data_IF_522911584393
#
_entry.id   IF_522911584393
#
_cell.length_a   1.000
_cell.length_b   1.000
_cell.length_c   1.000
_cell.angle_alpha   90.00
_cell.angle_beta   90.00
_cell.angle_gamma   90.00
#
_symmetry.space_group_name_H-M   'P 1'
#
loop_
_entity.id
_entity.type
_entity.pdbx_description
1 polymer ?
#
# COMPACT_ATOMS: atom_id res chain seq x y z
N UNK A 1 6.94 -29.65 2.06
CA UNK A 1 5.49 -29.89 2.03
C UNK A 1 4.93 -28.52 1.82
N UNK A 2 4.91 -28.12 0.97
CA UNK A 2 3.44 -26.69 0.87
C UNK A 2 2.43 -26.88 1.98
N UNK A 3 2.30 -26.54 3.24
CA UNK A 3 1.01 -26.57 3.38
C UNK A 3 0.33 -25.04 3.57
N UNK A 4 -0.67 -25.47 2.74
CA UNK A 4 -1.79 -24.03 2.38
C UNK A 4 -2.53 -24.15 3.38
N UNK A 5 -2.69 -22.93 3.97
CA UNK A 5 -3.34 -22.77 4.71
C UNK A 5 -5.28 -22.70 4.16
N UNK A 6 -6.33 -22.82 5.00
CA UNK A 6 -7.45 -22.78 4.61
C UNK A 6 -8.70 -22.03 5.36
N UNK A 7 -9.44 -21.66 5.17
CA UNK A 7 -10.48 -20.88 5.53
C UNK A 7 -11.77 -21.17 4.83
N UNK A 8 -13.06 -21.27 5.89
CA UNK A 8 -14.29 -21.25 5.05
C UNK A 8 -14.89 -20.54 4.84
N UNK A 9 -15.94 -20.00 3.78
CA UNK A 9 -16.50 -19.07 3.23
C UNK A 9 -17.67 -19.66 2.82
N UNK A 10 -19.09 -19.09 3.15
CA UNK A 10 -20.37 -19.60 2.60
C UNK A 10 -20.11 -20.89 2.38
N UNK A 11 -19.62 -22.53 3.37
CA UNK A 11 -19.41 -23.33 2.99
C UNK A 11 -18.96 -24.17 2.28
N UNK A 12 -17.94 -22.99 1.60
CA UNK A 12 -16.99 -24.10 0.23
C UNK A 12 -15.49 -23.35 1.36
N UNK A 13 -14.31 -24.10 1.22
CA UNK A 13 -13.53 -23.72 1.51
C UNK A 13 -12.49 -23.53 0.63
N UNK A 14 -11.96 -22.37 0.88
CA UNK A 14 -10.73 -21.64 0.31
C UNK A 14 -9.49 -21.60 0.47
N UNK A 15 -7.91 -22.01 -0.08
CA UNK A 15 -7.01 -21.52 0.24
C UNK A 15 -6.60 -20.41 0.80
N UNK A 16 -6.01 -19.61 1.45
CA UNK A 16 -5.79 -18.49 1.43
C UNK A 16 -4.25 -18.08 0.85
N UNK A 17 -4.63 -16.74 0.59
CA UNK A 17 -3.29 -15.91 -0.22
C UNK A 17 -2.04 -16.08 -0.17
N UNK A 18 -1.74 -16.48 -1.28
CA UNK A 18 0.37 -16.63 -1.12
C UNK A 18 0.89 -14.93 -1.25
N UNK A 19 1.49 -14.87 -0.52
CA UNK A 19 1.55 -13.42 -0.64
C UNK A 19 2.93 -13.11 -1.70
N UNK A 20 2.77 -11.59 -2.55
CA UNK A 20 3.98 -12.32 -4.06
C UNK A 20 5.57 -12.19 -3.24
N UNK A 21 6.25 -13.79 -4.00
CA UNK A 21 7.49 -13.85 -3.76
C UNK A 21 8.17 -12.91 -4.05
N UNK A 22 7.61 -12.03 -5.37
CA UNK A 22 8.83 -11.40 -6.42
C UNK A 22 7.86 -10.29 -6.81
N UNK A 23 8.65 -8.96 -7.42
CA UNK A 23 7.89 -7.80 -7.46
C UNK A 23 8.27 -7.45 -9.00
N UNK A 24 7.34 -7.73 -9.82
CA UNK A 24 7.07 -7.53 -11.10
C UNK A 24 7.95 -6.45 -11.91
N UNK A 25 8.02 -6.91 -12.97
CA UNK A 25 9.06 -5.45 -13.77
C UNK A 25 8.14 -4.19 -13.73
N UNK A 26 8.79 -3.02 -13.88
CA UNK A 26 7.82 -2.03 -13.58
C UNK A 26 7.04 -1.77 -14.80
N UNK A 27 6.11 -1.25 -14.57
CA UNK A 27 4.79 -1.20 -15.24
C UNK A 27 4.30 0.40 -15.10
N UNK A 28 4.09 1.19 -15.70
CA UNK A 28 3.93 2.68 -15.86
C UNK A 28 2.13 2.81 -15.40
N UNK A 29 1.15 1.73 -16.25
CA UNK A 29 0.17 1.98 -15.70
C UNK A 29 -0.19 1.70 -14.87
N UNK A 30 0.11 0.76 -13.85
CA UNK A 30 0.07 0.64 -12.89
C UNK A 30 0.44 1.55 -11.17
N UNK A 31 1.78 2.24 -12.10
CA UNK A 31 3.12 2.53 -10.95
C UNK A 31 3.05 3.81 -11.15
N UNK A 32 3.09 4.47 -12.39
CA UNK A 32 3.16 5.49 -12.10
C UNK A 32 3.25 6.94 -11.64
N UNK A 33 1.58 7.18 -11.24
CA UNK A 33 1.41 7.96 -10.37
C UNK A 33 2.08 8.28 -8.70
N UNK A 34 1.80 6.85 -8.23
CA UNK A 34 2.25 6.99 -6.44
C UNK A 34 3.82 7.05 -6.87
N UNK A 35 4.48 6.30 -7.88
CA UNK A 35 5.88 6.68 -8.47
C UNK A 35 6.19 7.89 -8.38
N UNK A 36 5.67 8.58 -8.87
CA UNK A 36 6.17 10.26 -9.19
C UNK A 36 5.70 10.97 -7.88
N UNK A 37 4.57 10.33 -7.65
CA UNK A 37 4.26 11.00 -6.10
C UNK A 37 5.50 11.72 -4.99
N UNK A 38 5.94 9.74 -5.03
CA UNK A 38 7.32 9.37 -4.16
C UNK A 38 8.53 10.40 -4.75
N UNK A 39 8.49 10.03 -5.85
CA UNK A 39 9.74 11.17 -6.36
C UNK A 39 10.11 12.29 -6.30
N UNK A 40 8.97 13.03 -6.18
CA UNK A 40 8.68 14.14 -5.89
C UNK A 40 8.77 14.49 -4.40
N UNK A 41 8.72 13.29 -3.51
CA UNK A 41 8.51 14.21 -2.07
C UNK A 41 9.72 13.47 -1.20
N UNK A 42 10.49 12.67 -2.13
CA UNK A 42 12.34 12.70 -1.99
C UNK A 42 12.86 13.46 -3.01
N UNK A 43 12.57 14.04 -3.41
CA UNK A 43 13.47 15.31 -4.30
C UNK A 43 13.18 16.53 -3.44
N UNK A 44 12.16 16.69 -2.70
CA UNK A 44 12.28 17.76 -1.50
C UNK A 44 12.70 17.56 -0.58
N UNK A 45 12.26 16.57 0.43
CA UNK A 45 13.19 16.31 1.27
C UNK A 45 14.87 15.98 1.11
N UNK A 46 15.34 15.82 -0.44
CA UNK A 46 16.86 15.40 -0.16
C UNK A 46 17.23 16.59 -0.59
N UNK A 47 16.22 18.19 -1.26
CA UNK A 47 17.22 19.02 -1.67
C UNK A 47 17.16 18.47 -2.83
N UNK A 48 17.67 18.04 -4.09
CA UNK A 48 18.03 17.24 -4.74
C UNK A 48 17.08 16.44 -5.67
N UNK A 49 16.52 17.35 -7.25
CA UNK A 49 15.42 16.36 -8.33
C UNK A 49 16.40 14.70 -8.59
N UNK A 50 15.18 14.09 -8.34
CA UNK A 50 15.28 12.59 -8.62
C UNK A 50 14.22 12.62 -9.77
N UNK A 51 14.74 12.42 -11.08
CA UNK A 51 13.84 12.33 -12.37
C UNK A 51 13.36 10.76 -12.76
N UNK A 52 14.27 9.83 -11.79
CA UNK A 52 14.19 8.79 -12.25
C UNK A 52 14.02 8.14 -10.77
N UNK A 53 13.64 6.49 -10.72
CA UNK A 53 13.84 5.53 -9.25
C UNK A 53 15.02 5.24 -9.46
N UNK A 54 15.84 4.51 -10.65
CA UNK A 54 17.20 4.37 -10.78
C UNK A 54 18.39 5.90 -10.24
N UNK A 55 17.97 6.63 -10.33
CA UNK A 55 18.67 7.60 -9.35
C UNK A 55 18.84 7.96 -8.21
N UNK A 56 18.06 7.32 -7.04
CA UNK A 56 17.56 7.19 -6.29
C UNK A 56 18.87 7.06 -5.33
N UNK A 57 19.41 7.53 -4.17
CA UNK A 57 20.54 7.27 -3.46
C UNK A 57 19.67 6.60 -1.67
N UNK A 58 20.56 5.92 -0.90
CA UNK A 58 19.78 5.77 0.03
C UNK A 58 19.57 7.23 1.19
N UNK A 59 18.45 7.37 1.91
CA UNK A 59 17.60 6.05 2.40
C UNK A 59 16.27 6.08 1.11
N UNK A 60 16.02 7.14 0.25
CA UNK A 60 15.00 6.92 -0.38
C UNK A 60 15.19 5.72 -1.78
N UNK A 61 16.00 5.29 -1.91
CA UNK A 61 16.25 3.54 -2.80
C UNK A 61 15.64 2.85 -2.08
N UNK A 62 16.03 2.03 -0.75
CA UNK A 62 15.62 1.74 -0.16
C UNK A 62 13.94 1.49 0.31
N UNK A 63 13.38 2.81 1.10
CA UNK A 63 12.38 3.38 1.00
C UNK A 63 11.47 2.80 -0.23
N UNK A 64 11.51 3.21 -1.23
CA UNK A 64 10.80 3.26 -2.93
C UNK A 64 10.58 1.33 -3.11
N UNK A 65 11.98 0.56 -2.42
CA UNK A 65 11.84 -0.84 -3.20
C UNK A 65 11.30 -1.33 -2.16
N UNK A 66 11.04 -0.86 -0.62
CA UNK A 66 9.76 -1.43 0.05
C UNK A 66 8.45 -0.60 -0.34
N UNK A 67 7.74 0.49 -0.76
CA UNK A 67 6.75 0.74 -1.56
C UNK A 67 6.86 -0.09 -2.28
N UNK A 68 7.43 -0.45 -3.44
CA UNK A 68 6.92 -1.27 -4.68
C UNK A 68 6.62 -2.56 -3.68
N UNK A 69 7.29 -3.10 -3.41
CA UNK A 69 6.60 -4.60 -2.40
C UNK A 69 5.54 -4.32 -1.69
N UNK A 70 5.22 -2.98 -1.26
CA UNK A 70 3.85 -2.65 -0.41
C UNK A 70 2.40 -2.87 -1.81
N UNK A 71 2.75 -2.35 -2.45
CA UNK A 71 2.21 -1.94 -3.70
C UNK A 71 1.51 -3.37 -3.72
N UNK A 72 2.33 -4.10 -4.12
CA UNK A 72 2.20 -5.39 -4.79
C UNK A 72 1.10 -6.29 -3.97
N UNK A 73 1.75 -6.39 -2.60
CA UNK A 73 0.91 -7.16 -1.77
C UNK A 73 -0.29 -6.68 -1.65
N UNK A 74 -0.88 -5.32 -1.50
CA UNK A 74 -2.20 -5.23 -1.73
C UNK A 74 -2.69 -5.19 -3.01
N UNK A 75 -2.01 -5.59 -4.30
CA UNK A 75 -2.66 -5.35 -5.41
C UNK A 75 -2.99 -7.38 -5.01
N UNK A 76 -2.15 -8.03 -4.87
CA UNK A 76 -2.20 -9.55 -4.57
C UNK A 76 -3.60 -9.52 -4.21
N UNK A 77 -3.92 -8.88 -2.77
CA UNK A 77 -4.79 -9.50 -2.15
C UNK A 77 -6.49 -8.66 -2.45
N UNK A 78 -6.21 -7.33 -3.18
CA UNK A 78 -7.34 -6.93 -4.01
C UNK A 78 -7.77 -8.06 -4.92
N UNK A 79 -7.13 -8.97 -5.94
CA UNK A 79 -6.69 -10.07 -6.39
C UNK A 79 -7.63 -11.07 -6.21
N UNK A 80 -7.25 -11.59 -4.80
CA UNK A 80 -7.33 -12.43 -4.06
C UNK A 80 -9.03 -12.37 -3.71
N UNK A 81 -9.35 -10.93 -2.66
CA UNK A 81 -10.72 -11.18 -2.39
C UNK A 81 -11.52 -10.80 -2.76
N UNK A 82 -11.24 -10.37 -4.81
CA UNK A 82 -12.27 -10.69 -5.68
C UNK A 82 -12.36 -11.08 -6.19
N UNK A 83 -11.92 -12.28 -6.32
CA UNK A 83 -12.65 -13.76 -6.81
C UNK A 83 -12.76 -14.77 -5.74
N UNK A 84 -12.68 -14.13 -4.05
CA UNK A 84 -13.05 -15.17 -3.06
C UNK A 84 -14.73 -14.56 -2.68
N UNK A 85 -14.26 -13.27 -2.78
CA UNK A 85 -16.07 -12.52 -2.12
C UNK A 85 -16.99 -12.25 -3.23
N UNK A 86 -18.02 -12.20 -2.48
CA UNK A 86 -19.42 -11.82 -3.90
C UNK A 86 -19.21 -9.99 -3.71
N UNK A 87 -18.66 -9.43 -2.32
CA UNK A 87 -18.83 -7.73 -2.35
C UNK A 87 -17.55 -7.38 -2.49
N UNK A 88 -17.77 -6.06 -2.86
CA UNK A 88 -16.43 -5.22 -3.28
C UNK A 88 -15.50 -5.22 -1.93
N UNK A 89 -14.93 -6.17 -1.11
CA UNK A 89 -14.56 -6.38 -0.17
C UNK A 89 -12.85 -5.40 0.08
N UNK A 90 -12.47 -5.46 -0.97
CA UNK A 90 -11.27 -4.54 -1.10
C UNK A 90 -11.55 -2.81 -0.85
N UNK A 91 -12.46 -2.71 -1.53
CA UNK A 91 -12.69 -1.10 -1.53
C UNK A 91 -13.42 -0.53 0.31
N UNK A 92 -14.32 -1.52 0.54
CA UNK A 92 -14.52 -1.51 1.90
C UNK A 92 -13.09 -1.40 3.16
N UNK A 93 -12.00 -2.35 2.18
CA UNK A 93 -10.81 -2.24 3.50
C UNK A 93 -9.82 -0.55 2.71
N UNK A 94 -9.90 -0.38 2.08
CA UNK A 94 -9.22 1.22 1.28
C UNK A 94 -10.33 2.14 2.22
N UNK A 95 -11.62 2.00 2.29
CA UNK A 95 -12.38 3.47 3.32
C UNK A 95 -11.51 2.90 4.61
N UNK A 96 -11.51 1.46 4.98
CA UNK A 96 -10.83 1.59 6.41
C UNK A 96 -9.72 2.13 6.77
N UNK A 97 -8.73 1.93 5.75
CA UNK A 97 -7.35 2.37 5.86
C UNK A 97 -7.42 4.14 5.71
N UNK A 98 -8.29 4.50 4.67
CA UNK A 98 -8.14 6.10 4.24
C UNK A 98 -9.13 7.03 5.29
N UNK A 99 -10.16 6.71 5.75
CA UNK A 99 -10.30 6.58 7.55
C UNK A 99 -9.51 7.09 8.43
N UNK A 100 -8.36 6.01 8.88
CA UNK A 100 -7.65 5.72 9.48
C UNK A 100 -6.20 6.69 9.54
N UNK A 101 -6.21 6.90 8.10
CA UNK A 101 -5.13 7.95 7.49
C UNK A 101 -5.44 9.24 8.26
N UNK A 102 -7.00 9.67 7.97
CA UNK A 102 -7.29 10.88 7.70
C UNK A 102 -6.43 12.32 8.91
N UNK A 103 -6.22 11.74 9.61
CA UNK A 103 -6.27 12.75 10.89
C UNK A 103 -4.13 12.83 10.56
N UNK A 104 -3.74 12.42 10.02
CA UNK A 104 -2.41 12.58 9.75
C UNK A 104 -2.36 13.65 8.92
N UNK A 105 -3.11 13.98 8.07
CA UNK A 105 -2.96 15.28 6.85
C UNK A 105 -3.40 16.45 7.81
N UNK A 106 -4.12 16.11 9.25
CA UNK A 106 -4.19 17.85 9.86
C UNK A 106 -2.77 17.51 10.10
N UNK A 107 -1.84 16.99 10.94
CA UNK A 107 -0.54 17.01 11.57
C UNK A 107 0.01 18.52 10.81
N UNK A 108 1.10 18.75 11.10
CA UNK A 108 2.12 19.45 10.81
C UNK A 108 3.35 18.63 10.26
N UNK A 109 3.64 18.63 9.26
CA UNK A 109 4.64 17.73 8.64
C UNK A 109 5.34 18.71 7.68
N UNK A 110 6.88 19.26 7.69
CA UNK A 110 7.69 20.04 7.07
C UNK A 110 8.09 19.37 5.72
N UNK A 111 7.48 17.68 5.40
CA UNK A 111 8.11 17.47 3.94
C UNK A 111 7.30 16.06 3.72
N UNK A 112 7.27 16.07 2.38
CA UNK A 112 5.94 14.84 1.87
C UNK A 112 6.61 13.78 2.33
N UNK A 113 7.95 13.26 2.31
CA UNK A 113 8.59 12.49 2.75
C UNK A 113 8.13 12.04 4.48
N UNK A 114 8.09 12.76 5.07
CA UNK A 114 7.74 12.77 6.52
C UNK A 114 6.34 12.62 6.98
N UNK A 115 5.49 13.06 6.24
CA UNK A 115 3.94 12.60 5.82
C UNK A 115 3.43 11.57 5.34
N UNK A 116 4.54 11.11 4.29
CA UNK A 116 4.31 9.51 3.85
C UNK A 116 4.55 8.76 4.88
N UNK A 117 5.53 8.90 5.68
CA UNK A 117 6.20 7.58 6.46
C UNK A 117 4.75 8.09 8.05
N UNK A 118 4.48 8.76 7.99
CA UNK A 118 3.41 8.94 9.12
C UNK A 118 2.04 8.30 8.62
N UNK A 119 1.94 8.85 7.49
CA UNK A 119 0.76 7.81 7.01
C UNK A 119 0.74 6.42 6.92
N UNK A 120 1.88 5.75 6.65
CA UNK A 120 2.05 4.47 6.12
C UNK A 120 2.19 3.78 7.71
N UNK A 121 2.97 4.17 8.93
CA UNK A 121 3.04 4.45 10.33
C UNK A 121 1.43 3.71 10.67
N UNK A 122 0.48 4.63 10.42
CA UNK A 122 -0.74 4.79 10.49
C UNK A 122 -1.73 3.99 10.21
N UNK A 123 -1.52 3.70 9.13
CA UNK A 123 -2.18 2.58 8.21
C UNK A 123 -1.88 1.76 8.87
N UNK A 124 -0.31 0.91 9.34
CA UNK A 124 -0.34 -0.36 9.60
C UNK A 124 -1.08 -0.53 10.64
N UNK A 125 -1.31 0.67 11.76
CA UNK A 125 -2.10 0.35 12.97
C UNK A 125 -3.62 0.28 12.68
N UNK A 126 -4.39 0.00 11.89
CA UNK A 126 -5.95 0.47 11.43
C UNK A 126 -6.21 -1.49 11.52
N UNK A 127 -7.00 -1.45 12.47
CA UNK A 127 -7.43 -2.20 13.25
C UNK A 127 -8.52 -3.03 12.26
N UNK A 128 -8.70 -4.31 11.55
CA UNK A 128 -9.79 -4.68 10.53
C UNK A 128 -10.62 -5.32 11.71
N UNK A 129 -12.00 -5.60 10.97
CA UNK A 129 -12.79 -5.76 12.07
C UNK A 129 -13.23 -6.90 10.83
N UNK A 130 -13.33 -7.10 9.79
CA UNK A 130 -13.60 -8.06 8.93
C UNK A 130 -12.90 -9.50 9.76
N UNK A 131 -13.71 -10.59 9.43
CA UNK A 131 -13.09 -11.77 10.19
C UNK A 131 -12.26 -12.46 9.28
N UNK A 132 -12.22 -12.52 8.13
CA UNK A 132 -11.13 -13.03 7.11
C UNK A 132 -10.48 -12.07 6.80
N UNK A 133 -10.47 -11.25 6.67
CA UNK A 133 -9.21 -10.12 5.93
C UNK A 133 -8.50 -9.61 7.03
N UNK A 134 -8.76 -9.91 8.49
CA UNK A 134 -7.97 -9.34 9.47
C UNK A 134 -7.02 -10.78 9.76
N UNK A 135 -7.27 -11.78 9.47
CA UNK A 135 -6.09 -13.29 9.50
C UNK A 135 -5.28 -12.88 7.93
N UNK A 136 -5.60 -12.24 6.87
CA UNK A 136 -4.79 -12.52 5.73
C UNK A 136 -4.28 -11.18 5.42
N UNK A 137 -4.77 -9.42 5.76
CA UNK A 137 -4.31 -8.81 5.71
C UNK A 137 -3.14 -8.04 6.29
N UNK A 138 -2.11 -8.43 5.72
CA UNK A 138 -0.52 -7.80 6.55
C UNK A 138 -0.13 -6.62 6.28
N UNK A 139 0.90 -6.34 7.20
CA UNK A 139 1.29 -4.60 7.35
C UNK A 139 1.54 -4.29 5.84
N UNK A 140 1.91 -4.81 5.42
CA UNK A 140 2.21 -4.80 3.71
C UNK A 140 1.19 -4.56 2.81
N UNK A 141 0.74 -5.39 3.20
CA UNK A 141 -1.03 -4.33 2.64
C UNK A 141 -1.43 -3.34 3.04
N UNK A 142 -1.71 -2.69 4.11
CA UNK A 142 -2.45 -1.92 4.66
C UNK A 142 -1.39 -0.54 4.13
N UNK A 143 -0.19 -0.53 3.49
CA UNK A 143 0.89 0.24 3.54
C UNK A 143 0.67 0.49 2.19
N UNK A 144 0.37 -0.74 1.57
CA UNK A 144 0.21 -1.04 -0.29
C UNK A 144 -1.26 -0.26 -0.92
N UNK A 145 -2.16 -0.08 0.13
CA UNK A 145 -3.70 0.49 -0.28
C UNK A 145 -3.08 2.08 0.23
N UNK A 146 -1.97 2.44 0.74
CA UNK A 146 -2.35 4.35 0.63
C UNK A 146 -1.23 4.36 -0.69
N UNK A 147 -0.48 3.69 -1.17
CA UNK A 147 -0.36 3.91 -2.99
C UNK A 147 -1.21 3.78 -3.61
N UNK A 148 -2.02 2.25 -3.30
CA UNK A 148 -3.21 2.62 -4.17
C UNK A 148 -4.73 3.48 -3.90
N UNK A 149 -4.44 4.17 -2.75
CA UNK A 149 -5.24 6.02 -2.60
C UNK A 149 -4.50 6.94 -3.15
N UNK A 150 -3.13 6.87 -3.41
CA UNK A 150 -2.41 8.16 -4.40
C UNK A 150 -2.84 7.80 -5.84
N UNK A 151 -2.56 6.27 -6.34
CA UNK A 151 -3.10 6.23 -7.67
C UNK A 151 -4.76 6.72 -8.02
N UNK A 152 -5.30 6.44 -7.02
CA UNK A 152 -6.90 6.82 -7.74
C UNK A 152 -7.25 8.40 -7.06
N UNK A 153 -6.00 9.05 -6.35
CA UNK A 153 -6.34 10.92 -6.14
C UNK A 153 -6.87 11.13 -4.90
N UNK A 154 -6.89 9.82 -3.93
CA UNK A 154 -7.80 9.93 -3.17
C UNK A 154 -6.55 10.56 -1.93
N UNK A 155 -5.15 10.50 -1.83
CA UNK A 155 -4.13 10.85 -1.17
C UNK A 155 -3.37 11.24 -1.83
N UNK A 156 -2.43 12.78 -1.44
CA UNK A 156 -1.31 13.00 -2.19
C UNK A 156 -0.09 12.95 -0.82
N UNK A 157 1.04 13.10 -1.41
CA UNK A 157 2.19 13.07 -0.53
C UNK A 157 2.11 14.45 0.00
N UNK A 158 2.28 15.29 -1.32
CA UNK A 158 2.74 16.84 -1.06
C UNK A 158 2.11 17.55 0.16
N UNK A 159 3.57 18.31 1.07
CA UNK A 159 2.53 19.05 1.92
C UNK A 159 2.18 20.55 1.43
N UNK A 160 1.54 21.45 1.96
CA UNK A 160 0.87 22.51 1.08
C UNK A 160 1.97 23.76 2.05
#
# INVERSE_FOLDING_TARGET
>A
ANTHLYFKYFNELYAVRIPPNEIPTYNSKKESVYVNALLQAYSEHGNKTYSSFLELDEPYRRHFNNSRNDFYFASSLEVFVREVFKDDVFKALKCYISSSIEPVFYEDHNYAFIRCNAVLKQAVLTPIAHSILSKICEANDKKGICHHLVNDGEVIWTVR
#
